data_IF_587333181653
#
_entry.id   IF_587333181653
#
_cell.length_a   1.000
_cell.length_b   1.000
_cell.length_c   1.000
_cell.angle_alpha   90.00
_cell.angle_beta   90.00
_cell.angle_gamma   90.00
#
_symmetry.space_group_name_H-M   'P 1'
#
loop_
_entity.id
_entity.type
_entity.pdbx_description
1 polymer ?
#
# COMPACT_ATOMS: atom_id res chain seq x y z
N UNK A 1 -33.75 33.38 -43.39
CA UNK A 1 -32.83 32.34 -43.07
C UNK A 1 -31.44 33.49 -42.43
N UNK A 2 -31.28 34.39 -41.64
CA UNK A 2 -31.15 35.69 -41.21
C UNK A 2 -30.64 35.89 -39.96
N UNK A 3 -31.35 34.77 -39.22
CA UNK A 3 -30.24 35.27 -37.46
C UNK A 3 -29.15 34.10 -37.39
N UNK A 4 -28.81 32.83 -38.05
CA UNK A 4 -27.72 32.46 -38.25
C UNK A 4 -26.15 33.37 -38.55
N UNK A 5 -26.28 34.25 -39.87
CA UNK A 5 -25.24 35.28 -39.83
C UNK A 5 -24.68 35.81 -39.22
N UNK A 6 -25.51 36.45 -37.94
CA UNK A 6 -25.67 37.79 -37.38
C UNK A 6 -24.46 37.06 -35.82
N UNK A 7 -24.98 35.79 -35.88
CA UNK A 7 -24.23 34.90 -34.23
C UNK A 7 -22.44 34.62 -34.89
N UNK A 8 -22.04 34.40 -36.05
CA UNK A 8 -21.26 34.09 -36.24
C UNK A 8 -20.23 35.17 -36.60
N UNK A 9 -20.73 36.38 -36.86
CA UNK A 9 -20.05 37.77 -37.30
C UNK A 9 -19.60 38.41 -35.59
N UNK A 10 -20.32 38.18 -34.82
CA UNK A 10 -19.97 38.65 -33.13
C UNK A 10 -18.90 37.30 -32.80
N UNK A 11 -18.90 36.16 -32.62
CA UNK A 11 -18.44 35.42 -32.54
C UNK A 11 -16.96 35.37 -32.56
N UNK A 12 -16.70 36.16 -33.90
CA UNK A 12 -15.42 36.50 -34.55
C UNK A 12 -14.78 37.17 -34.35
N UNK A 13 -15.81 38.70 -33.91
CA UNK A 13 -14.70 39.93 -33.11
C UNK A 13 -14.57 39.64 -31.57
N UNK A 14 -14.99 38.70 -30.91
CA UNK A 14 -14.51 38.16 -29.15
C UNK A 14 -13.60 37.45 -29.54
N UNK A 15 -13.44 36.66 -30.45
CA UNK A 15 -11.70 36.01 -30.68
C UNK A 15 -10.71 37.01 -31.31
N UNK A 16 -10.92 38.45 -31.39
CA UNK A 16 -9.90 39.13 -32.22
C UNK A 16 -9.62 40.38 -30.84
N UNK A 17 -10.77 40.13 -30.08
CA UNK A 17 -10.39 41.10 -28.63
C UNK A 17 -9.55 40.33 -27.57
N UNK A 18 -9.86 39.10 -27.52
CA UNK A 18 -9.42 38.32 -26.60
C UNK A 18 -7.87 37.98 -27.10
N UNK A 19 -7.18 38.44 -28.44
CA UNK A 19 -6.05 38.46 -29.01
C UNK A 19 -4.98 39.78 -28.72
N UNK A 20 -5.69 40.63 -28.35
CA UNK A 20 -5.06 41.87 -27.80
C UNK A 20 -4.60 42.58 -26.69
N UNK A 21 -4.82 41.37 -25.81
CA UNK A 21 -4.72 41.59 -24.15
C UNK A 21 -3.58 41.05 -23.76
N UNK A 22 -2.99 39.82 -24.64
CA UNK A 22 -1.83 39.09 -24.22
C UNK A 22 0.06 39.70 -24.62
N UNK A 23 -0.25 41.20 -24.30
CA UNK A 23 1.17 41.84 -24.90
C UNK A 23 1.46 42.97 -23.46
N UNK A 24 1.99 42.01 -22.56
CA UNK A 24 2.76 43.26 -21.61
C UNK A 24 3.77 42.08 -20.37
N UNK A 25 4.62 41.09 -20.80
CA UNK A 25 5.45 40.67 -20.12
C UNK A 25 6.29 42.28 -19.23
N UNK A 26 6.60 41.92 -18.14
CA UNK A 26 7.51 43.08 -17.46
C UNK A 26 9.39 42.42 -17.35
N UNK A 27 9.74 43.22 -17.84
CA UNK A 27 11.37 43.15 -17.84
C UNK A 27 11.95 42.22 -16.53
N UNK A 28 12.85 41.23 -16.56
CA UNK A 28 13.59 40.50 -15.56
C UNK A 28 13.92 41.50 -14.83
N UNK A 29 14.56 41.99 -13.40
CA UNK A 29 14.93 42.96 -12.85
C UNK A 29 16.55 42.08 -12.62
N UNK A 30 17.44 43.32 -12.87
CA UNK A 30 19.20 43.03 -12.90
C UNK A 30 19.27 41.47 -11.55
N UNK A 31 20.22 40.45 -11.72
CA UNK A 31 20.53 39.65 -10.87
C UNK A 31 22.09 39.97 -10.20
N UNK A 32 21.93 40.89 -9.41
CA UNK A 32 23.08 41.50 -8.86
C UNK A 32 23.59 42.04 -7.78
N UNK A 33 22.12 42.51 -7.18
CA UNK A 33 22.34 42.66 -5.60
C UNK A 33 21.10 41.64 -4.96
N UNK A 34 20.59 40.89 -5.07
CA UNK A 34 19.86 40.07 -3.76
C UNK A 34 20.82 39.15 -3.57
N UNK A 35 22.02 38.90 -3.67
CA UNK A 35 22.88 37.72 -2.92
C UNK A 35 23.55 38.10 -1.30
N UNK A 36 23.28 39.22 -1.06
CA UNK A 36 24.26 39.34 0.14
C UNK A 36 23.23 39.65 1.65
N UNK A 37 22.47 39.20 1.33
CA UNK A 37 21.04 39.94 2.57
C UNK A 37 20.51 38.12 3.46
N UNK A 38 20.34 37.00 2.53
CA UNK A 38 19.91 36.10 2.85
C UNK A 38 21.01 35.05 3.58
N UNK A 39 22.14 35.04 3.78
CA UNK A 39 23.29 34.43 4.33
C UNK A 39 23.25 34.78 5.70
N UNK A 40 22.93 36.12 6.19
CA UNK A 40 22.86 36.18 7.33
C UNK A 40 21.58 35.81 8.25
N UNK A 41 20.58 35.22 7.57
CA UNK A 41 19.67 34.59 8.45
C UNK A 41 19.48 33.67 8.91
N UNK A 42 20.18 32.79 7.83
CA UNK A 42 20.63 30.91 8.11
C UNK A 42 21.48 30.78 9.61
N UNK A 43 22.49 31.70 9.81
CA UNK A 43 23.19 31.44 11.15
C UNK A 43 23.03 31.34 12.15
N UNK A 44 21.75 31.96 12.58
CA UNK A 44 21.66 32.45 13.81
C UNK A 44 20.16 31.46 14.18
N UNK A 45 19.56 31.04 13.20
CA UNK A 45 18.95 29.68 13.43
C UNK A 45 19.42 28.74 14.48
N UNK A 46 20.47 28.07 13.38
CA UNK A 46 21.05 26.86 13.66
C UNK A 46 21.47 26.92 15.11
N UNK A 47 22.04 27.65 15.65
CA UNK A 47 22.32 28.06 17.30
C UNK A 47 21.75 27.72 18.77
N UNK A 48 20.44 28.37 18.03
CA UNK A 48 19.60 28.41 18.79
C UNK A 48 18.87 26.89 19.37
N UNK A 49 18.78 25.79 18.33
CA UNK A 49 18.28 24.69 18.13
C UNK A 49 19.20 23.67 19.36
N UNK A 50 20.41 23.75 19.24
CA UNK A 50 21.50 22.83 19.69
C UNK A 50 21.54 23.36 21.43
N UNK A 51 20.98 24.12 21.75
CA UNK A 51 20.76 24.65 23.41
C UNK A 51 19.43 23.48 24.30
N UNK A 52 18.60 23.42 23.32
CA UNK A 52 17.20 22.34 23.94
C UNK A 52 17.51 20.87 23.86
N UNK A 53 18.33 20.55 22.75
CA UNK A 53 18.41 19.30 23.07
C UNK A 53 19.05 18.30 23.87
N UNK A 54 19.60 19.16 25.14
CA UNK A 54 20.85 18.79 26.05
C UNK A 54 19.49 18.97 27.72
N UNK A 55 18.43 19.42 27.72
CA UNK A 55 17.90 19.57 28.66
C UNK A 55 16.98 18.78 28.82
N UNK A 56 16.46 17.56 27.79
CA UNK A 56 15.31 16.80 27.77
C UNK A 56 16.03 15.53 27.95
N UNK A 57 17.20 15.18 28.18
CA UNK A 57 17.99 14.18 28.88
C UNK A 57 17.94 14.16 29.95
N UNK A 58 17.43 14.67 30.55
CA UNK A 58 18.09 14.83 32.59
C UNK A 58 16.76 14.00 33.30
N UNK A 59 15.46 13.90 32.42
CA UNK A 59 14.46 13.71 33.59
C UNK A 59 13.64 12.52 33.70
N UNK A 60 13.83 11.08 32.71
CA UNK A 60 13.92 10.48 32.66
C UNK A 60 13.83 9.26 33.36
N UNK A 61 14.95 9.43 34.39
CA UNK A 61 15.40 8.21 35.57
C UNK A 61 14.43 8.01 36.61
N UNK A 62 13.14 7.98 36.75
CA UNK A 62 12.53 6.83 37.14
C UNK A 62 11.22 6.83 36.97
N UNK A 63 11.43 5.85 36.56
CA UNK A 63 9.76 4.28 36.76
C UNK A 63 10.17 3.24 36.84
N UNK A 64 9.97 2.44 38.41
CA UNK A 64 10.16 1.54 38.54
C UNK A 64 10.23 -0.05 37.59
N UNK A 65 11.56 -0.81 38.09
CA UNK A 65 11.04 -2.12 37.52
C UNK A 65 10.48 -3.13 38.25
N UNK A 66 9.24 -3.52 36.95
CA UNK A 66 8.64 -4.58 37.40
C UNK A 66 9.01 -5.77 36.40
N UNK A 67 9.92 -6.25 36.67
CA UNK A 67 10.66 -7.73 35.63
C UNK A 67 9.25 -8.86 35.72
N UNK A 68 8.30 -9.16 34.61
CA UNK A 68 7.62 -10.64 34.70
C UNK A 68 8.41 -11.22 34.13
N UNK A 69 8.27 -12.88 34.79
CA UNK A 69 8.93 -13.90 34.28
C UNK A 69 9.21 -14.07 33.02
N UNK A 70 10.71 -13.57 32.41
CA UNK A 70 10.95 -14.07 31.11
C UNK A 70 11.08 -15.79 30.72
N UNK A 71 9.82 -15.75 29.35
CA UNK A 71 9.95 -17.35 29.13
C UNK A 71 10.17 -17.18 28.10
N UNK A 72 11.72 -17.92 27.62
CA UNK A 72 12.63 -18.29 26.89
C UNK A 72 12.05 -18.70 25.98
N UNK A 73 11.41 -18.41 25.41
CA UNK A 73 11.10 -18.84 23.28
C UNK A 73 10.48 -18.07 22.65
N UNK A 74 10.78 -16.81 22.30
CA UNK A 74 10.00 -15.08 21.58
C UNK A 74 9.44 -16.07 19.97
N UNK A 75 10.23 -17.14 19.77
CA UNK A 75 9.09 -17.80 18.22
C UNK A 75 7.54 -18.27 18.66
N UNK A 76 7.60 -19.11 20.14
CA UNK A 76 6.45 -19.65 20.54
C UNK A 76 5.23 -18.63 21.32
N UNK A 77 5.77 -17.28 21.69
CA UNK A 77 4.67 -16.82 22.29
C UNK A 77 3.97 -15.83 21.38
N UNK A 78 4.78 -15.57 20.26
CA UNK A 78 4.03 -14.42 19.68
C UNK A 78 2.74 -14.95 18.66
N UNK A 79 3.19 -16.45 18.62
CA UNK A 79 1.97 -17.38 17.71
C UNK A 79 0.87 -17.78 18.68
N UNK A 80 1.07 -17.50 19.79
CA UNK A 80 -0.06 -17.71 20.93
C UNK A 80 -1.51 -16.66 20.59
N UNK A 81 -0.90 -15.23 20.87
CA UNK A 81 -1.33 -14.22 21.18
C UNK A 81 -2.23 -14.27 19.15
N UNK A 82 -1.43 -14.17 18.58
CA UNK A 82 -1.78 -14.20 16.94
C UNK A 82 -3.17 -15.02 16.93
N UNK A 83 -2.55 -16.22 17.57
CA UNK A 83 -3.71 -17.37 17.20
C UNK A 83 -5.07 -17.12 17.65
N UNK A 84 -5.04 -16.46 19.03
CA UNK A 84 -6.00 -16.04 19.66
C UNK A 84 -6.67 -14.49 19.06
N UNK A 85 -6.21 -14.07 18.12
CA UNK A 85 -6.92 -12.89 17.50
C UNK A 85 -7.85 -13.16 16.17
N UNK A 86 -6.84 -14.23 15.63
CA UNK A 86 -7.70 -14.62 14.50
C UNK A 86 -7.88 -16.37 14.39
N UNK A 87 -8.47 -16.65 15.17
CA UNK A 87 -9.29 -18.46 15.23
C UNK A 87 -9.66 -18.25 14.28
N UNK A 88 -10.03 -18.42 13.73
CA UNK A 88 -10.70 -18.36 11.94
C UNK A 88 -9.62 -19.46 10.99
N UNK A 89 -8.52 -18.42 11.00
CA UNK A 89 -6.86 -18.76 10.07
C UNK A 89 -6.35 -19.66 10.69
N UNK A 90 -5.91 -20.87 9.98
CA UNK A 90 -5.24 -21.72 10.14
C UNK A 90 -3.72 -20.96 10.48
N UNK A 91 -3.38 -22.16 11.81
CA UNK A 91 -2.12 -21.64 11.99
C UNK A 91 -0.97 -22.16 11.28
N UNK A 92 -1.13 -22.94 10.50
CA UNK A 92 0.00 -23.00 9.28
C UNK A 92 0.03 -21.88 8.49
N UNK A 93 -1.15 -20.87 8.47
CA UNK A 93 -1.23 -19.90 7.27
C UNK A 93 -0.43 -18.91 7.80
N UNK A 94 -1.28 -18.39 9.11
CA UNK A 94 -0.46 -17.25 10.47
C UNK A 94 1.24 -17.39 10.08
N UNK A 95 1.43 -18.44 10.34
CA UNK A 95 2.99 -19.08 10.18
C UNK A 95 3.56 -18.76 9.30
N UNK A 96 3.19 -18.80 8.10
CA UNK A 96 3.89 -18.42 6.82
C UNK A 96 3.67 -17.14 6.88
N UNK A 97 2.69 -16.24 7.08
CA UNK A 97 2.31 -15.28 6.58
C UNK A 97 3.52 -14.16 7.59
N UNK A 98 3.82 -14.53 8.71
CA UNK A 98 4.94 -14.20 9.60
C UNK A 98 6.01 -14.16 8.92
N UNK A 99 6.25 -15.25 8.39
CA UNK A 99 7.53 -15.69 7.98
C UNK A 99 7.90 -15.12 6.05
N UNK A 100 7.09 -14.37 6.13
CA UNK A 100 6.83 -13.99 4.67
C UNK A 100 7.31 -15.32 3.65
N UNK A 101 6.56 -16.37 3.45
CA UNK A 101 6.31 -17.09 3.21
C UNK A 101 5.17 -17.43 2.40
N UNK A 102 4.15 -16.60 2.15
CA UNK A 102 2.36 -17.03 1.79
C UNK A 102 2.27 -16.26 0.23
N UNK A 103 2.31 -16.97 -0.22
CA UNK A 103 2.42 -16.46 -1.67
C UNK A 103 0.87 -16.22 -2.05
N UNK A 104 0.71 -15.11 -3.24
CA UNK A 104 -0.54 -14.42 -3.64
C UNK A 104 -1.50 -15.55 -3.84
N UNK A 105 -0.91 -16.83 -4.95
CA UNK A 105 -1.64 -18.21 -4.85
C UNK A 105 -2.79 -18.53 -3.98
N UNK A 106 -1.93 -18.57 -2.57
CA UNK A 106 -2.50 -18.87 -1.07
C UNK A 106 -3.26 -17.96 -0.34
N UNK A 107 -3.67 -16.92 -1.38
CA UNK A 107 -4.71 -16.06 -0.53
C UNK A 107 -6.18 -16.60 -0.04
N UNK A 108 -6.33 -17.39 -0.83
CA UNK A 108 -7.52 -18.51 -0.20
C UNK A 108 -7.74 -19.15 0.74
N UNK A 109 -6.54 -19.30 0.82
CA UNK A 109 -6.72 -20.03 2.70
C UNK A 109 -6.69 -19.59 3.70
N UNK A 110 -6.94 -17.92 3.28
CA UNK A 110 -7.63 -17.05 4.52
C UNK A 110 -9.03 -16.87 4.61
N UNK A 111 -9.56 -17.18 3.68
CA UNK A 111 -10.90 -17.57 4.03
C UNK A 111 -11.69 -18.90 4.26
N UNK A 112 -11.88 -18.41 5.65
CA UNK A 112 -12.67 -19.73 6.47
C UNK A 112 -13.42 -20.73 5.69
N UNK A 113 -14.15 -20.06 4.77
CA UNK A 113 -14.96 -20.77 4.39
C UNK A 113 -14.44 -21.90 3.04
N UNK A 114 -13.04 -21.74 2.66
CA UNK A 114 -12.16 -22.50 2.08
C UNK A 114 -10.93 -23.25 2.48
N UNK A 115 -11.15 -23.07 4.21
CA UNK A 115 -10.08 -24.16 5.16
C UNK A 115 -10.80 -24.80 5.07
N UNK A 116 -11.81 -25.62 5.28
CA UNK A 116 -12.37 -26.99 5.43
C UNK A 116 -12.51 -27.65 4.29
N UNK A 117 -11.99 -26.89 3.01
CA UNK A 117 -12.21 -27.83 1.47
C UNK A 117 -11.02 -27.79 0.51
N UNK A 118 -9.76 -27.91 1.45
CA UNK A 118 -8.33 -27.87 0.76
C UNK A 118 -8.40 -29.33 0.42
N UNK A 119 -9.02 -30.18 0.51
CA UNK A 119 -8.95 -31.80 -0.03
C UNK A 119 -10.25 -32.42 -0.38
N UNK A 120 -11.34 -31.50 -0.81
CA UNK A 120 -12.18 -31.97 -1.56
C UNK A 120 -11.99 -32.64 -2.69
N UNK A 121 -11.68 -34.13 -2.47
CA UNK A 121 -11.54 -34.57 -3.99
C UNK A 121 -12.99 -35.11 -4.47
N UNK A 122 -13.21 -34.58 -5.62
CA UNK A 122 -14.01 -34.59 -6.54
C UNK A 122 -13.90 -36.29 -7.15
N UNK A 123 -14.82 -37.44 -7.16
CA UNK A 123 -14.74 -38.06 -8.05
C UNK A 123 -15.14 -37.85 -9.38
N UNK A 124 -14.48 -37.05 -10.28
CA UNK A 124 -14.93 -37.30 -11.54
C UNK A 124 -15.10 -38.93 -12.40
N UNK A 125 -16.42 -38.98 -12.16
CA UNK A 125 -17.13 -40.15 -13.15
C UNK A 125 -17.04 -39.95 -14.49
N UNK A 126 -16.48 -39.00 -14.98
CA UNK A 126 -15.93 -39.64 -16.63
C UNK A 126 -14.91 -40.12 -16.42
N UNK A 127 -13.78 -39.81 -16.31
CA UNK A 127 -12.66 -40.70 -15.73
C UNK A 127 -11.79 -41.78 -15.00
N UNK A 128 -13.16 -41.84 -13.95
CA UNK A 128 -13.11 -43.07 -13.28
C UNK A 128 -11.91 -42.76 -12.45
N UNK A 129 -11.83 -41.19 -11.98
CA UNK A 129 -10.06 -40.78 -11.50
C UNK A 129 -11.02 -39.77 -10.12
N UNK A 130 -10.36 -39.79 -9.36
CA UNK A 130 -10.09 -38.81 -8.14
C UNK A 130 -9.51 -37.38 -8.79
N UNK A 131 -10.35 -36.40 -9.29
CA UNK A 131 -9.50 -34.81 -9.33
C UNK A 131 -9.74 -34.21 -7.90
N UNK A 132 -8.33 -33.59 -7.69
CA UNK A 132 -8.29 -32.36 -6.70
C UNK A 132 -9.09 -31.22 -7.56
N UNK A 133 -10.26 -31.38 -7.22
CA UNK A 133 -11.01 -29.73 -7.81
C UNK A 133 -10.49 -28.66 -6.82
N UNK A 134 -9.35 -28.00 -7.39
CA UNK A 134 -8.94 -26.67 -6.71
C UNK A 134 -10.49 -25.54 -7.29
N UNK A 135 -11.58 -25.69 -6.90
CA UNK A 135 -12.77 -24.84 -6.86
C UNK A 135 -12.73 -23.33 -6.16
N UNK A 136 -11.64 -23.28 -5.09
CA UNK A 136 -11.07 -22.27 -4.52
C UNK A 136 -10.75 -21.08 -5.26
N UNK A 137 -9.60 -21.54 -6.36
CA UNK A 137 -9.21 -20.51 -7.27
C UNK A 137 -9.97 -19.88 -8.43
N UNK A 138 -11.49 -20.79 -8.54
CA UNK A 138 -12.24 -20.27 -9.20
C UNK A 138 -12.97 -18.67 -8.73
N UNK A 139 -13.15 -19.23 -7.67
CA UNK A 139 -13.90 -18.04 -6.64
C UNK A 139 -13.75 -16.89 -6.65
N UNK A 140 -12.24 -16.37 -6.52
CA UNK A 140 -11.47 -14.67 -6.18
C UNK A 140 -11.51 -14.22 -7.63
N UNK A 141 -12.65 -14.14 -8.37
CA UNK A 141 -12.71 -13.77 -9.69
C UNK A 141 -12.91 -12.12 -9.69
N UNK A 142 -13.58 -12.01 -8.30
CA UNK A 142 -14.48 -10.53 -7.60
C UNK A 142 -12.99 -9.57 -7.13
N UNK A 143 -12.95 -8.50 -7.62
CA UNK A 143 -11.67 -7.49 -6.96
C UNK A 143 -12.29 -7.71 -5.05
N UNK A 144 -13.64 -7.61 -4.67
CA UNK A 144 -14.02 -7.37 -3.30
C UNK A 144 -13.18 -8.76 -2.51
N UNK A 145 -13.34 -9.79 -3.11
CA UNK A 145 -13.21 -10.94 -2.50
C UNK A 145 -11.88 -11.12 -2.42
N UNK A 146 -10.54 -10.59 -3.17
CA UNK A 146 -8.91 -10.33 -2.84
C UNK A 146 -9.00 -9.57 -1.77
N UNK A 147 -9.89 -8.30 -1.71
CA UNK A 147 -9.16 -7.23 -1.01
C UNK A 147 -9.74 -7.72 0.41
N UNK A 148 -10.54 -8.35 0.95
CA UNK A 148 -11.34 -8.66 2.19
C UNK A 148 -10.02 -10.01 2.66
N UNK A 149 -9.66 -10.32 1.45
CA UNK A 149 -8.39 -11.37 2.75
C UNK A 149 -7.08 -10.70 2.55
N UNK A 150 -7.11 -9.64 1.63
CA UNK A 150 -5.43 -9.12 2.20
C UNK A 150 -5.63 -8.09 3.07
N UNK A 151 -6.96 -7.74 3.25
CA UNK A 151 -7.37 -7.18 4.90
C UNK A 151 -6.88 -8.44 6.12
N UNK A 152 -7.04 -9.23 5.95
CA UNK A 152 -7.03 -10.50 6.79
C UNK A 152 -5.38 -10.58 6.58
N UNK A 153 -4.68 -10.46 5.89
CA UNK A 153 -3.03 -10.88 5.78
C UNK A 153 -2.54 -9.97 6.72
N UNK A 154 -2.94 -8.09 6.04
CA UNK A 154 -2.24 -7.01 6.56
C UNK A 154 -2.35 -6.78 8.14
N UNK A 155 -4.05 -7.74 8.49
CA UNK A 155 -4.11 -7.60 10.14
C UNK A 155 -3.17 -8.28 10.80
N UNK A 156 -2.88 -9.55 10.07
CA UNK A 156 -2.17 -10.53 10.65
C UNK A 156 -0.94 -9.72 10.77
N UNK A 157 -0.15 -9.55 9.90
CA UNK A 157 1.28 -8.67 9.83
C UNK A 157 0.92 -7.75 10.72
N UNK A 158 0.47 -6.92 10.80
CA UNK A 158 -0.29 -5.64 11.88
C UNK A 158 -0.30 -5.82 12.88
N UNK A 159 -0.29 -7.20 13.41
CA UNK A 159 -0.59 -7.55 14.78
C UNK A 159 0.79 -8.09 15.38
N UNK A 160 1.57 -8.41 14.12
CA UNK A 160 2.95 -9.15 14.53
C UNK A 160 4.44 -8.23 14.35
N UNK A 161 4.06 -6.82 14.09
CA UNK A 161 5.20 -6.61 13.90
C UNK A 161 5.06 -4.94 15.05
N UNK A 162 5.44 -5.31 15.69
CA UNK A 162 5.32 -4.21 17.35
C UNK A 162 6.24 -3.08 16.94
N UNK A 163 5.34 -1.82 17.25
CA UNK A 163 5.81 -0.40 17.22
C UNK A 163 6.32 0.17 15.92
N UNK A 164 5.55 -0.33 14.73
CA UNK A 164 5.80 0.41 13.39
C UNK A 164 4.51 0.70 12.72
N UNK A 165 4.08 2.16 13.42
CA UNK A 165 2.46 2.36 13.25
C UNK A 165 2.24 2.85 11.91
N UNK A 166 3.29 3.17 11.11
CA UNK A 166 3.44 3.40 9.49
C UNK A 166 2.77 2.22 8.70
N UNK A 167 3.56 1.02 9.23
CA UNK A 167 3.07 -0.50 8.16
C UNK A 167 1.74 -0.26 7.74
N UNK A 168 0.61 -0.18 8.78
CA UNK A 168 -0.73 -0.37 8.78
C UNK A 168 -0.96 0.53 7.29
N UNK A 169 -1.26 1.69 7.67
CA UNK A 169 -0.66 2.65 6.43
C UNK A 169 -0.43 2.62 5.42
N UNK A 170 0.55 2.13 4.89
CA UNK A 170 1.28 1.88 4.14
C UNK A 170 0.69 0.43 3.45
N UNK A 171 0.06 -0.16 4.35
CA UNK A 171 -0.77 -1.46 3.98
C UNK A 171 -2.34 -0.77 3.47
N UNK A 172 -2.95 0.10 3.90
CA UNK A 172 -4.06 0.70 3.21
C UNK A 172 -4.15 1.91 2.24
N UNK A 173 -2.39 2.48 2.21
CA UNK A 173 -2.72 2.85 0.87
C UNK A 173 -2.33 2.08 -0.58
N UNK A 174 -1.81 0.82 -0.26
CA UNK A 174 -2.01 -0.50 -1.39
C UNK A 174 -2.87 -1.03 -1.54
N UNK A 175 -3.98 -0.97 -0.73
CA UNK A 175 -5.46 -1.74 -0.70
C UNK A 175 -6.22 -0.72 -1.60
N UNK A 176 -6.24 0.52 -1.39
CA UNK A 176 -6.74 1.72 -1.84
C UNK A 176 -6.54 1.63 -3.97
N UNK A 177 -5.17 1.84 -3.71
CA UNK A 177 -4.71 1.72 -5.04
C UNK A 177 -5.06 0.47 -5.34
N UNK A 178 -5.16 -0.49 -5.78
CA UNK A 178 -5.45 -1.81 -6.10
C UNK A 178 -6.99 -1.42 -6.56
N UNK A 179 -8.23 -0.92 -5.12
CA UNK A 179 -9.52 -0.59 -5.19
C UNK A 179 -9.07 0.06 -6.36
N UNK A 180 -8.96 1.47 -6.70
CA UNK A 180 -8.52 2.18 -7.99
C UNK A 180 -8.11 1.62 -8.87
N UNK A 181 -7.41 1.15 -9.38
CA UNK A 181 -6.68 -0.07 -10.43
C UNK A 181 -8.19 -0.95 -11.00
N UNK A 182 -8.65 -1.77 -10.19
CA UNK A 182 -10.10 -2.38 -10.35
C UNK A 182 -11.45 -1.64 -10.76
N UNK A 183 -10.85 -0.12 -10.37
CA UNK A 183 -12.19 0.32 -11.12
C UNK A 183 -12.19 0.72 -12.23
N UNK A 184 -10.66 0.74 -12.57
CA UNK A 184 -10.66 1.57 -14.60
C UNK A 184 -9.89 0.64 -15.09
N UNK A 185 -9.57 -1.07 -14.76
CA UNK A 185 -9.12 -1.73 -15.47
C UNK A 185 -9.83 -2.80 -15.67
N UNK A 186 -9.16 -4.01 -16.19
CA UNK A 186 -10.13 -5.20 -16.46
C UNK A 186 -9.59 -6.04 -15.23
N UNK A 187 -10.70 -6.48 -14.37
CA UNK A 187 -10.42 -7.24 -12.98
C UNK A 187 -8.80 -8.33 -13.47
N UNK A 188 -9.03 -9.11 -14.34
CA UNK A 188 -8.36 -10.50 -14.47
C UNK A 188 -7.07 -9.72 -14.64
N UNK A 189 -6.26 -8.81 -15.24
CA UNK A 189 -5.27 -8.03 -15.04
C UNK A 189 -4.77 -7.66 -14.31
N UNK A 190 -5.72 -6.65 -13.74
CA UNK A 190 -5.30 -6.25 -12.35
C UNK A 190 -4.96 -7.45 -11.32
N UNK A 191 -5.47 -8.33 -11.52
CA UNK A 191 -5.34 -9.81 -10.73
C UNK A 191 -3.57 -10.15 -11.07
N UNK A 192 -3.39 -10.04 -12.25
CA UNK A 192 -2.43 -10.54 -12.50
C UNK A 192 -1.19 -9.65 -12.08
N UNK A 193 -1.14 -8.39 -12.06
CA UNK A 193 -0.33 -7.27 -12.12
C UNK A 193 -0.27 -7.55 -10.23
N UNK A 194 -1.11 -7.87 -9.43
CA UNK A 194 -1.35 -7.89 -7.99
C UNK A 194 -0.65 -9.11 -8.01
N UNK A 195 -1.08 -10.34 -8.17
CA UNK A 195 -0.02 -11.79 -7.69
C UNK A 195 1.55 -11.64 -8.14
N UNK A 196 1.91 -10.58 -9.06
CA UNK A 196 3.66 -10.62 -9.25
C UNK A 196 4.11 -9.62 -8.37
N UNK A 197 3.52 -8.42 -8.08
CA UNK A 197 3.56 -7.26 -7.17
C UNK A 197 3.49 -7.68 -5.61
N UNK A 198 2.51 -8.68 -5.43
CA UNK A 198 2.96 -8.92 -3.83
C UNK A 198 3.53 -10.13 -3.79
N UNK A 199 3.79 -11.24 -5.15
CA UNK A 199 5.02 -12.01 -4.24
C UNK A 199 6.22 -11.07 -4.55
N UNK A 200 6.70 -9.92 -4.79
CA UNK A 200 8.01 -9.35 -5.31
C UNK A 200 7.79 -8.87 -3.90
N UNK A 201 7.01 -8.02 -3.62
CA UNK A 201 7.13 -7.21 -1.76
C UNK A 201 7.61 -8.27 -0.91
N UNK A 202 6.79 -9.60 -0.89
CA UNK A 202 7.11 -10.68 0.28
C UNK A 202 8.85 -10.65 0.42
N UNK A 203 9.68 -10.43 -0.89
CA UNK A 203 11.00 -10.75 -0.80
C UNK A 203 11.64 -9.69 0.09
N UNK A 204 10.87 -8.27 -0.32
CA UNK A 204 11.29 -7.37 0.34
C UNK A 204 11.11 -7.08 2.07
N UNK A 205 9.78 -7.91 2.37
CA UNK A 205 9.75 -7.55 3.47
C UNK A 205 10.43 -8.96 3.80
N UNK A 206 10.87 -9.54 3.94
CA UNK A 206 12.05 -10.40 4.57
C UNK A 206 13.32 -9.60 4.94
N UNK A 207 13.65 -8.98 3.96
CA UNK A 207 15.07 -7.88 4.05
C UNK A 207 14.09 -7.05 5.33
N UNK A 208 13.19 -6.75 5.78
CA UNK A 208 12.34 -5.88 6.38
C UNK A 208 11.88 -4.91 6.18
N UNK A 209 12.05 -4.36 5.25
CA UNK A 209 11.50 -3.02 4.03
C UNK A 209 10.40 -3.60 4.16
N UNK A 210 9.06 -2.47 4.32
CA UNK A 210 7.30 -2.73 4.40
C UNK A 210 7.34 -1.08 3.46
N UNK A 211 8.17 -0.17 3.67
CA UNK A 211 7.79 0.92 2.67
C UNK A 211 7.23 0.71 1.05
N UNK A 212 8.13 0.12 -0.03
CA UNK A 212 7.34 -0.40 -1.05
C UNK A 212 6.37 -1.04 -1.60
N UNK A 213 5.51 -1.37 -0.84
CA UNK A 213 4.10 -1.44 -0.60
C UNK A 213 2.94 0.17 -0.85
N UNK A 214 3.84 1.01 -0.69
CA UNK A 214 3.43 1.86 -0.94
C UNK A 214 3.89 2.62 -2.50
N UNK A 215 4.74 2.36 -2.64
CA UNK A 215 5.03 2.15 -4.09
C UNK A 215 4.73 1.70 -5.35
N UNK A 216 3.93 1.91 -6.48
CA UNK A 216 3.54 2.07 -7.87
C UNK A 216 4.74 1.05 -8.23
N UNK A 217 4.83 0.01 -9.01
CA UNK A 217 5.99 -0.81 -9.85
C UNK A 217 5.53 0.06 -10.90
N UNK A 218 5.72 0.82 -11.37
CA UNK A 218 5.97 1.59 -12.81
C UNK A 218 6.36 1.00 -14.31
N UNK A 219 7.04 -0.23 -14.10
CA UNK A 219 7.16 -1.13 -14.92
C UNK A 219 6.90 -2.17 -15.14
N UNK A 220 6.59 -2.99 -14.14
CA UNK A 220 5.45 -3.91 -14.24
C UNK A 220 3.84 -3.15 -14.21
N UNK A 221 3.63 -2.13 -14.11
CA UNK A 221 2.33 -1.93 -14.69
C UNK A 221 2.16 -1.39 -15.75
N UNK A 222 3.30 -0.06 -16.24
CA UNK A 222 3.28 -0.39 -17.89
C UNK A 222 3.37 -1.73 -18.73
N UNK A 223 3.87 -3.40 -17.95
CA UNK A 223 3.46 -4.09 -18.50
C UNK A 223 2.28 -5.02 -18.25
N UNK A 224 1.34 -4.80 -17.60
CA UNK A 224 0.57 -5.52 -17.39
C UNK A 224 -0.61 -4.73 -17.98
N UNK A 225 -0.54 -3.14 -17.68
CA UNK A 225 -1.94 -2.51 -17.31
C UNK A 225 -1.98 -1.53 -18.29
N UNK A 226 -1.04 -1.01 -19.20
CA UNK A 226 -1.02 -0.40 -20.34
C UNK A 226 -0.79 -1.54 -21.52
#
# INVERSE_FOLDING_TARGET
>A
MDILHGQMAAMMAAIQELKASSTTAPAPPSIAAATAAAAAAASKIAAKANAEATRLAAEASAVSSFVPPISTNPATGASSSLRSLFPDVKAACITSIIMHKFHATDLYKLDSRHCDQESSYAFNRAKNQFEVSNHAAKDYKMPNSVIILLHTYFAILSAHIPNQHTVPLIFFQYLSHLQELASEYEWATVFTYHSIFFNCQQAEMMAGNYLEWANQDTVLFSKHIL
#
